data_IF_222558452304
#
_entry.id   IF_222558452304
#
_cell.length_a   1.000
_cell.length_b   1.000
_cell.length_c   1.000
_cell.angle_alpha   90.00
_cell.angle_beta   90.00
_cell.angle_gamma   90.00
#
_symmetry.space_group_name_H-M   'P 1'
#
loop_
_entity.id
_entity.type
_entity.pdbx_description
1 polymer ?
#
# COMPACT_ATOMS: atom_id res chain seq x y z
N UNK A 1 -26.96 -19.41 -25.97
CA UNK A 1 -25.84 -20.53 -26.02
C UNK A 1 -24.44 -19.47 -25.96
N UNK A 2 -24.62 -18.28 -27.40
CA UNK A 2 -23.42 -17.82 -26.91
C UNK A 2 -23.34 -16.64 -26.66
N UNK A 3 -24.35 -16.02 -26.43
CA UNK A 3 -23.60 -14.93 -25.27
C UNK A 3 -22.85 -14.99 -23.91
N UNK A 4 -23.19 -16.17 -22.79
CA UNK A 4 -22.54 -16.81 -21.90
C UNK A 4 -20.96 -16.78 -22.54
N UNK A 5 -20.67 -17.39 -23.17
CA UNK A 5 -19.17 -17.53 -24.21
C UNK A 5 -19.03 -16.33 -24.09
N UNK A 6 -18.91 -15.18 -24.84
CA UNK A 6 -18.84 -13.74 -24.71
C UNK A 6 -18.92 -13.13 -23.69
N UNK A 7 -19.61 -13.37 -22.64
CA UNK A 7 -19.24 -12.73 -21.17
C UNK A 7 -18.17 -13.25 -20.34
N UNK A 8 -18.06 -15.10 -20.63
CA UNK A 8 -17.09 -15.23 -20.05
C UNK A 8 -15.93 -14.85 -20.22
N UNK A 9 -15.38 -15.24 -21.69
CA UNK A 9 -14.18 -14.37 -22.58
C UNK A 9 -13.84 -12.96 -21.93
N UNK A 10 -14.81 -11.80 -21.74
CA UNK A 10 -15.05 -10.41 -21.34
C UNK A 10 -14.24 -10.43 -20.01
N UNK A 11 -15.06 -11.46 -19.08
CA UNK A 11 -14.70 -11.52 -17.43
C UNK A 11 -13.33 -11.83 -17.56
N UNK A 12 -12.57 -13.06 -18.19
CA UNK A 12 -11.46 -13.64 -18.54
C UNK A 12 -10.49 -12.47 -18.72
N UNK A 13 -10.46 -12.14 -19.94
CA UNK A 13 -9.51 -10.52 -19.87
C UNK A 13 -9.20 -9.57 -19.23
N UNK A 14 -10.70 -9.07 -18.66
CA UNK A 14 -10.78 -8.36 -17.50
C UNK A 14 -9.94 -8.48 -16.37
N UNK A 15 -10.02 -9.60 -15.78
CA UNK A 15 -9.67 -10.80 -14.63
C UNK A 15 -8.07 -10.45 -14.86
N UNK A 16 -7.06 -10.90 -15.57
CA UNK A 16 -6.06 -10.36 -16.28
C UNK A 16 -5.27 -9.37 -16.85
N UNK A 17 -6.39 -8.88 -16.70
CA UNK A 17 -5.39 -7.12 -17.16
C UNK A 17 -5.47 -6.25 -16.03
N UNK A 18 -6.39 -6.42 -15.09
CA UNK A 18 -6.70 -6.44 -13.60
C UNK A 18 -5.53 -6.72 -13.01
N UNK A 19 -4.12 -7.79 -12.96
CA UNK A 19 -3.42 -8.85 -12.41
C UNK A 19 -2.40 -8.24 -13.22
N UNK A 20 -2.16 -8.09 -14.68
CA UNK A 20 -1.21 -7.58 -15.50
C UNK A 20 -0.90 -5.73 -15.13
N UNK A 21 -1.99 -5.06 -15.24
CA UNK A 21 -1.64 -3.45 -14.51
C UNK A 21 -0.96 -3.31 -13.06
N UNK A 22 -1.60 -4.35 -12.04
CA UNK A 22 -1.09 -4.24 -10.93
C UNK A 22 0.61 -4.87 -10.77
N UNK A 23 0.84 -5.81 -11.28
CA UNK A 23 2.34 -6.17 -11.68
C UNK A 23 3.07 -5.13 -12.28
N UNK A 24 2.72 -4.89 -13.30
CA UNK A 24 3.19 -3.21 -14.18
C UNK A 24 3.79 -2.13 -12.59
N UNK A 25 2.36 -2.25 -12.10
CA UNK A 25 2.69 -0.89 -11.39
C UNK A 25 3.20 -1.06 -10.42
N UNK A 26 3.38 -2.56 -9.86
CA UNK A 26 4.50 -2.98 -8.81
C UNK A 26 5.76 -2.22 -9.07
N UNK A 27 6.17 -3.33 -10.33
CA UNK A 27 7.07 -2.65 -10.91
C UNK A 27 8.01 -1.40 -11.37
N UNK A 28 6.97 -0.99 -11.52
CA UNK A 28 7.79 0.94 -11.71
C UNK A 28 7.78 1.14 -10.48
N UNK A 29 7.14 1.08 -9.57
CA UNK A 29 7.43 1.62 -7.84
C UNK A 29 8.86 0.78 -7.38
N UNK A 30 8.59 -1.00 -7.98
CA UNK A 30 10.47 -1.06 -7.56
C UNK A 30 11.25 -0.40 -8.04
N UNK A 31 11.24 0.11 -9.51
CA UNK A 31 12.17 1.04 -10.04
C UNK A 31 12.70 2.27 -9.45
N UNK A 32 11.78 2.65 -8.63
CA UNK A 32 11.69 4.31 -8.25
C UNK A 32 11.02 5.06 -9.35
N UNK A 33 10.74 4.52 -10.54
CA UNK A 33 9.75 5.11 -11.65
C UNK A 33 8.46 6.27 -11.20
N UNK A 34 8.32 5.79 -10.06
CA UNK A 34 6.65 6.01 -10.03
C UNK A 34 6.73 6.20 -7.94
N UNK A 35 6.40 7.56 -7.43
CA UNK A 35 6.45 8.33 -6.16
C UNK A 35 5.32 6.75 -5.56
N UNK A 36 5.79 5.93 -4.38
CA UNK A 36 4.91 5.47 -3.77
C UNK A 36 3.77 5.91 -3.02
N UNK A 37 2.56 5.67 -3.10
CA UNK A 37 1.47 6.08 -2.76
C UNK A 37 1.67 6.39 -1.58
N UNK A 38 2.18 7.37 -0.85
CA UNK A 38 1.88 7.98 0.51
C UNK A 38 0.50 7.87 1.60
N UNK A 39 0.77 6.65 2.13
CA UNK A 39 -0.63 6.42 2.88
C UNK A 39 0.06 6.82 4.13
N UNK A 40 1.47 6.68 4.71
CA UNK A 40 1.84 7.65 5.96
C UNK A 40 2.84 8.64 5.62
N UNK A 41 2.83 9.32 5.78
CA UNK A 41 3.30 10.89 6.09
C UNK A 41 4.31 11.23 7.15
N UNK A 42 5.12 11.59 7.40
CA UNK A 42 5.31 12.23 8.29
C UNK A 42 5.03 13.94 8.42
N UNK A 43 4.23 13.88 9.00
CA UNK A 43 3.57 15.62 9.59
C UNK A 43 4.83 15.89 9.78
N UNK A 44 5.86 17.15 9.56
CA UNK A 44 6.70 18.10 10.34
C UNK A 44 5.56 18.58 11.16
N UNK A 45 5.53 17.74 12.52
CA UNK A 45 4.58 18.51 13.25
C UNK A 45 5.47 19.94 13.78
N UNK A 46 4.75 20.79 12.86
CA UNK A 46 4.83 22.07 13.18
C UNK A 46 4.19 22.10 14.66
N UNK A 47 4.54 22.35 15.99
CA UNK A 47 4.57 22.91 16.53
C UNK A 47 3.78 24.48 16.62
N UNK A 48 2.48 24.54 16.38
CA UNK A 48 1.87 26.19 15.64
C UNK A 48 1.57 26.26 17.60
N UNK A 49 2.55 26.69 18.05
CA UNK A 49 2.33 26.98 19.64
C UNK A 49 1.52 28.63 19.68
N UNK A 50 0.15 28.45 19.05
CA UNK A 50 -1.26 29.02 19.55
C UNK A 50 -2.20 27.82 20.33
N UNK A 51 -1.73 27.91 21.47
CA UNK A 51 -2.46 27.60 22.63
C UNK A 51 -3.55 26.36 22.69
N UNK A 52 -2.81 25.50 23.94
CA UNK A 52 -3.33 24.98 24.52
C UNK A 52 -2.80 24.21 25.81
N UNK A 53 -2.75 24.40 26.78
CA UNK A 53 -2.12 24.29 28.29
C UNK A 53 -2.11 23.29 28.83
N UNK A 54 -0.68 23.44 29.73
CA UNK A 54 0.33 21.88 30.16
C UNK A 54 -0.66 21.41 31.41
N UNK A 55 -0.76 20.31 31.83
CA UNK A 55 -1.08 19.70 32.65
C UNK A 55 -0.76 18.28 32.49
N UNK A 56 0.15 17.26 32.84
CA UNK A 56 0.79 16.60 34.14
C UNK A 56 2.36 15.51 33.73
N UNK A 57 3.37 16.12 34.22
CA UNK A 57 3.98 15.28 35.24
C UNK A 57 4.51 13.71 34.58
N UNK A 58 4.33 13.15 32.81
CA UNK A 58 5.36 12.36 32.67
C UNK A 58 5.88 12.41 31.39
N UNK A 59 5.76 13.55 30.58
CA UNK A 59 6.02 13.77 29.07
C UNK A 59 7.38 13.22 28.42
N UNK A 60 8.61 13.35 29.84
CA UNK A 60 10.20 13.37 29.82
C UNK A 60 10.87 12.23 29.21
N UNK A 61 10.35 11.03 30.21
CA UNK A 61 10.73 9.74 29.87
C UNK A 61 10.16 9.42 28.58
N UNK A 62 9.01 9.72 28.15
CA UNK A 62 8.57 8.98 26.33
C UNK A 62 9.34 9.79 25.83
N UNK A 63 9.30 11.16 25.86
CA UNK A 63 10.09 12.00 24.76
C UNK A 63 11.53 11.46 25.00
N UNK A 64 12.48 11.30 26.08
CA UNK A 64 13.71 10.43 25.96
C UNK A 64 14.23 9.34 25.18
N UNK A 65 13.33 8.55 25.43
CA UNK A 65 12.57 7.21 25.03
C UNK A 65 12.55 6.93 22.97
N UNK A 66 12.03 8.01 22.96
CA UNK A 66 11.64 8.60 21.42
C UNK A 66 12.82 8.66 20.86
N UNK A 67 13.82 9.85 21.99
CA UNK A 67 14.80 10.76 21.30
C UNK A 67 15.70 9.51 21.16
N UNK A 68 15.87 8.57 22.41
CA UNK A 68 17.02 7.75 21.67
C UNK A 68 16.59 6.97 21.14
N UNK A 69 15.40 6.17 20.77
CA UNK A 69 15.36 5.53 19.86
C UNK A 69 15.48 5.94 18.71
N UNK A 70 15.20 6.88 18.16
CA UNK A 70 15.15 7.56 17.17
C UNK A 70 16.71 7.66 16.45
N UNK A 71 17.30 8.40 17.55
CA UNK A 71 18.78 8.47 17.54
C UNK A 71 19.54 7.31 16.89
N UNK A 72 19.15 6.35 17.46
CA UNK A 72 19.78 4.73 17.50
C UNK A 72 19.26 4.16 16.08
N UNK A 73 18.44 4.55 16.28
CA UNK A 73 17.57 4.03 14.09
C UNK A 73 18.04 4.91 13.29
N UNK A 74 17.82 6.27 13.93
CA UNK A 74 18.78 6.96 12.56
C UNK A 74 20.41 6.82 11.87
N UNK A 75 20.73 6.15 13.09
CA UNK A 75 22.26 5.99 12.84
C UNK A 75 22.48 4.38 11.93
N UNK A 76 21.12 3.76 11.67
CA UNK A 76 20.88 2.49 10.99
C UNK A 76 20.54 3.04 9.70
N UNK A 77 19.66 3.75 9.89
CA UNK A 77 18.44 3.82 8.83
C UNK A 77 18.61 5.44 8.82
N UNK A 78 18.61 5.93 7.32
CA UNK A 78 18.47 6.93 6.86
C UNK A 78 17.24 7.93 7.64
N UNK A 79 16.58 9.03 8.18
CA UNK A 79 15.32 9.59 8.30
C UNK A 79 14.17 9.57 6.88
N UNK A 80 12.74 8.97 7.29
CA UNK A 80 11.81 8.61 6.40
C UNK A 80 12.41 7.05 5.81
N UNK A 81 13.04 6.40 5.81
CA UNK A 81 13.12 4.75 5.38
C UNK A 81 12.02 4.26 5.87
N UNK A 82 11.66 4.44 6.72
CA UNK A 82 10.70 3.29 7.86
C UNK A 82 9.58 3.70 7.41
N UNK A 83 9.21 5.17 7.36
CA UNK A 83 7.92 5.36 6.40
C UNK A 83 7.45 5.06 4.98
N UNK A 84 9.01 5.09 4.14
CA UNK A 84 8.95 4.30 2.95
C UNK A 84 8.47 3.25 2.60
N UNK A 85 9.45 2.03 3.81
CA UNK A 85 8.73 0.90 3.86
C UNK A 85 7.39 0.29 4.16
N UNK A 86 6.77 1.00 4.86
CA UNK A 86 5.79 1.25 5.31
C UNK A 86 4.79 1.21 4.30
N UNK A 87 4.92 2.65 3.46
CA UNK A 87 4.06 2.37 2.03
C UNK A 87 4.18 1.37 1.40
N UNK A 88 5.74 0.99 1.29
CA UNK A 88 5.75 -0.60 0.31
C UNK A 88 4.89 -1.42 0.64
N UNK A 89 5.26 -1.91 1.75
CA UNK A 89 4.30 -2.48 2.29
C UNK A 89 2.73 -2.70 2.02
N UNK A 90 2.02 -1.58 2.41
CA UNK A 90 0.91 -0.94 2.43
C UNK A 90 0.56 -1.39 0.65
N UNK A 91 1.51 -1.13 -0.49
CA UNK A 91 1.41 -1.13 -1.56
C UNK A 91 1.26 -2.83 -2.18
N UNK A 92 2.32 -3.27 -1.15
CA UNK A 92 2.25 -4.67 -1.48
C UNK A 92 1.14 -5.65 -1.45
N UNK A 93 0.38 -4.75 -0.19
CA UNK A 93 -1.10 -5.74 0.28
C UNK A 93 -1.99 -5.62 -0.62
N UNK A 94 -1.71 -3.92 -1.16
CA UNK A 94 -2.99 -3.56 -2.02
C UNK A 94 -2.37 -4.31 -3.89
N UNK A 95 -1.44 -4.90 -4.23
CA UNK A 95 -0.83 -5.42 -5.11
C UNK A 95 -2.05 -7.36 -5.20
N UNK A 96 -1.51 -7.82 -3.89
CA UNK A 96 -1.78 -9.17 -3.60
C UNK A 96 -3.76 -8.82 -3.50
N UNK A 97 -4.40 -8.00 -3.32
CA UNK A 97 -5.70 -8.05 -3.05
C UNK A 97 -6.06 -7.70 -4.88
N UNK A 98 -5.24 -6.99 -5.97
CA UNK A 98 -5.66 -7.06 -6.98
C UNK A 98 -5.08 -8.47 -7.61
N UNK A 99 -4.47 -9.32 -7.26
CA UNK A 99 -3.91 -10.55 -7.94
C UNK A 99 -5.43 -11.49 -7.62
N UNK A 100 -5.59 -11.63 -6.22
CA UNK A 100 -6.75 -12.26 -5.43
C UNK A 100 -8.25 -11.87 -6.12
N UNK A 101 -7.85 -10.51 -6.49
CA UNK A 101 -9.58 -10.18 -7.29
C UNK A 101 -9.50 -10.30 -8.01
N UNK A 102 -8.53 -9.82 -9.14
CA UNK A 102 -8.40 -10.45 -10.52
C UNK A 102 -8.62 -11.73 -11.07
N UNK A 103 -7.70 -12.66 -10.19
CA UNK A 103 -8.10 -14.37 -10.00
C UNK A 103 -9.66 -14.70 -10.27
N UNK A 104 -10.40 -14.49 -8.96
CA UNK A 104 -11.09 -14.66 -8.89
C UNK A 104 -12.43 -14.16 -10.19
N UNK A 105 -12.05 -12.76 -10.71
CA UNK A 105 -12.74 -12.66 -12.03
C UNK A 105 -12.85 -13.60 -12.81
N UNK A 106 -11.26 -13.72 -13.06
CA UNK A 106 -11.16 -14.83 -14.45
C UNK A 106 -11.45 -15.88 -14.34
N UNK A 107 -11.25 -16.53 -13.12
CA UNK A 107 -12.06 -17.58 -12.61
C UNK A 107 -13.65 -17.99 -12.90
N UNK A 108 -14.21 -17.11 -12.83
CA UNK A 108 -15.73 -17.17 -12.78
C UNK A 108 -16.15 -16.59 -14.50
N UNK A 109 -15.18 -15.77 -15.44
CA UNK A 109 -15.40 -16.33 -16.69
C UNK A 109 -15.18 -17.66 -17.37
N UNK A 110 -13.83 -18.30 -16.73
CA UNK A 110 -13.93 -19.83 -16.90
C UNK A 110 -14.66 -20.55 -16.76
N UNK A 111 -16.07 -20.00 -15.53
CA UNK A 111 -16.90 -21.08 -15.20
C UNK A 111 -18.07 -20.81 -16.15
N UNK A 112 -18.47 -19.71 -16.22
CA UNK A 112 -19.24 -19.16 -17.36
C UNK A 112 -18.89 -20.07 -18.57
N UNK A 113 -17.75 -19.68 -19.09
CA UNK A 113 -17.27 -20.77 -20.53
C UNK A 113 -17.52 -22.01 -20.52
N UNK A 114 -17.34 -22.76 -19.14
CA UNK A 114 -17.28 -24.33 -18.91
C UNK A 114 -18.60 -24.91 -18.99
N UNK A 115 -19.73 -24.06 -18.54
CA UNK A 115 -21.45 -23.80 -18.31
C UNK A 115 -22.14 -23.73 -19.51
N UNK A 116 -21.62 -23.10 -20.51
CA UNK A 116 -22.41 -22.54 -21.45
C UNK A 116 -22.42 -23.37 -22.91
#
# INVERSE_FOLDING_TARGET
MVGNKIIGIILLILGLLVIFWGLYSSYNIFKGNQALPQVFRSEEIDFGLDGAESETGAPDIQKQMEETVSSQLAKIFPPGTFLKLMNLVSWSIFAWILILGGGKIAGLGIKLMSNA
#
